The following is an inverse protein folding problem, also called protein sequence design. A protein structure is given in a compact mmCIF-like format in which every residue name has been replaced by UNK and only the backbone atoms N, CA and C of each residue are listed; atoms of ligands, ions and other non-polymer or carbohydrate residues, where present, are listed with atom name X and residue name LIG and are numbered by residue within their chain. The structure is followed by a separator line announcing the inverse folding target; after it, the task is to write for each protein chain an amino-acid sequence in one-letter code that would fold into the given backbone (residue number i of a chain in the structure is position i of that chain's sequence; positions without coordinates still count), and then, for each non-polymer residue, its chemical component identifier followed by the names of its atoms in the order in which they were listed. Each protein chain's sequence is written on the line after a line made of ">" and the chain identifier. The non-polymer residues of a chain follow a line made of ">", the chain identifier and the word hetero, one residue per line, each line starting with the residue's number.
data_IF_006228567375
#
_entry.id   IF_006228567375
#
_cell.length_a   1.000
_cell.length_b   1.000
_cell.length_c   1.000
_cell.angle_alpha   90.00
_cell.angle_beta   90.00
_cell.angle_gamma   90.00
#
_symmetry.space_group_name_H-M   'P 1'
#
loop_
_entity.id
_entity.type
_entity.pdbx_description
1 polymer ?
#
# COMPACT_ATOMS: atom_id res chain seq x y z
N UNK A 1 -44.46 -8.15 0.59
CA UNK A 1 -43.68 -6.45 0.58
C UNK A 1 -41.78 -6.90 1.03
N UNK A 2 -42.00 -8.26 1.77
CA UNK A 2 -40.19 -8.60 1.59
C UNK A 2 -39.90 -9.09 0.92
N UNK A 3 -40.82 -9.88 -0.38
CA UNK A 3 -39.94 -10.64 -1.33
C UNK A 3 -39.30 -9.78 -2.75
N UNK A 4 -40.01 -7.96 -2.75
CA UNK A 4 -39.50 -7.42 -3.17
C UNK A 4 -38.97 -6.55 -2.81
N UNK A 5 -38.47 -6.68 -1.50
CA UNK A 5 -37.18 -5.69 -1.09
C UNK A 5 -35.76 -6.71 -1.53
N UNK A 6 -35.81 -7.95 -1.47
CA UNK A 6 -35.07 -9.17 -1.23
C UNK A 6 -34.63 -9.21 -2.96
N UNK A 7 -35.79 -9.08 -3.81
CA UNK A 7 -35.93 -9.16 -5.04
C UNK A 7 -34.66 -8.11 -5.66
N UNK A 8 -35.04 -6.93 -4.98
CA UNK A 8 -35.01 -5.36 -5.64
C UNK A 8 -33.01 -5.58 -4.81
N UNK A 9 -32.91 -5.78 -3.75
CA UNK A 9 -31.78 -5.99 -3.20
C UNK A 9 -30.60 -7.11 -4.14
N UNK A 10 -31.25 -8.07 -4.21
CA UNK A 10 -30.46 -9.22 -5.19
C UNK A 10 -29.84 -8.46 -6.12
N UNK A 11 -30.90 -7.93 -7.42
CA UNK A 11 -30.47 -7.26 -7.99
C UNK A 11 -29.54 -5.93 -8.69
N UNK A 12 -29.63 -5.96 -7.40
CA UNK A 12 -28.99 -4.10 -6.72
C UNK A 12 -27.31 -5.05 -6.90
N UNK A 13 -27.22 -5.68 -6.28
CA UNK A 13 -26.12 -6.37 -5.36
C UNK A 13 -25.21 -7.08 -7.19
N UNK A 14 -26.23 -7.58 -7.81
CA UNK A 14 -25.61 -8.45 -9.15
C UNK A 14 -25.23 -7.26 -10.08
N UNK A 15 -25.62 -6.11 -10.26
CA UNK A 15 -24.80 -5.01 -11.18
C UNK A 15 -23.40 -5.38 -11.10
N UNK A 16 -23.29 -5.50 -12.65
CA UNK A 16 -21.40 -5.69 -12.88
C UNK A 16 -20.96 -4.81 -11.51
N UNK A 17 -21.25 -3.45 -11.39
CA UNK A 17 -19.85 -1.98 -11.09
C UNK A 17 -20.16 -2.14 -9.31
N UNK A 18 -21.45 -2.92 -8.79
CA UNK A 18 -21.70 -3.41 -7.75
C UNK A 18 -21.08 -4.34 -7.48
N UNK A 19 -21.40 -5.59 -7.81
CA UNK A 19 -20.58 -6.56 -7.39
C UNK A 19 -19.27 -6.59 -7.47
N UNK A 20 -18.33 -6.07 -8.72
CA UNK A 20 -16.83 -6.12 -9.00
C UNK A 20 -16.49 -5.13 -7.58
N UNK A 21 -17.06 -3.94 -6.95
CA UNK A 21 -16.70 -2.97 -6.13
C UNK A 21 -16.98 -3.68 -4.76
N UNK A 22 -18.07 -4.69 -4.59
CA UNK A 22 -17.93 -4.79 -2.97
C UNK A 22 -17.17 -6.07 -3.52
N UNK A 23 -17.04 -7.23 -4.52
CA UNK A 23 -15.77 -8.87 -4.20
C UNK A 23 -14.57 -7.89 -3.91
N UNK A 24 -14.34 -7.09 -4.74
CA UNK A 24 -13.15 -6.43 -4.37
C UNK A 24 -12.51 -5.75 -3.16
N UNK A 25 -13.56 -5.07 -2.87
CA UNK A 25 -13.91 -4.35 -1.27
C UNK A 25 -13.66 -5.62 -0.16
N UNK A 26 -14.46 -6.49 0.00
CA UNK A 26 -14.18 -7.36 0.78
C UNK A 26 -12.87 -8.23 0.42
N UNK A 27 -12.44 -8.46 -0.85
CA UNK A 27 -11.47 -9.97 -1.17
C UNK A 27 -10.18 -8.63 -0.58
N UNK A 28 -9.98 -7.36 -0.79
CA UNK A 28 -8.92 -6.57 -0.43
C UNK A 28 -8.57 -6.38 0.98
N UNK A 29 -10.23 -6.24 1.58
CA UNK A 29 -9.95 -6.21 3.14
C UNK A 29 -9.52 -7.13 3.68
N UNK A 30 -9.87 -8.60 3.23
CA UNK A 30 -9.26 -10.01 3.47
C UNK A 30 -7.96 -9.96 3.41
N UNK A 31 -7.25 -10.13 2.15
CA UNK A 31 -6.06 -10.23 2.14
C UNK A 31 -5.05 -9.31 3.08
N UNK A 32 -5.77 -7.76 3.10
CA UNK A 32 -4.91 -7.03 3.75
C UNK A 32 -4.62 -7.57 5.39
N UNK A 33 -5.72 -8.40 5.77
CA UNK A 33 -6.06 -8.66 7.09
C UNK A 33 -5.06 -10.12 7.67
N UNK A 34 -5.07 -10.48 6.37
CA UNK A 34 -4.13 -12.00 6.11
C UNK A 34 -3.00 -11.48 6.41
N UNK A 35 -1.99 -10.41 5.60
CA UNK A 35 -0.63 -10.08 5.68
C UNK A 35 -0.54 -9.17 6.31
N UNK A 36 -1.86 -8.86 7.69
CA UNK A 36 -1.50 -7.50 7.99
C UNK A 36 0.10 -7.57 9.20
N UNK A 37 0.18 -9.13 9.54
CA UNK A 37 1.81 -8.76 10.71
C UNK A 37 2.85 -8.85 9.85
N UNK A 38 3.21 -9.11 8.21
CA UNK A 38 4.02 -8.97 7.39
C UNK A 38 4.19 -7.27 7.17
N UNK A 39 3.07 -6.92 6.76
CA UNK A 39 2.99 -5.71 6.58
C UNK A 39 3.43 -4.52 7.87
N UNK A 40 2.82 -4.96 8.81
CA UNK A 40 3.67 -4.26 10.66
C UNK A 40 5.31 -4.37 10.43
N UNK A 41 5.82 -5.77 10.04
CA UNK A 41 7.39 -6.17 9.98
C UNK A 41 8.04 -4.79 9.10
N UNK A 42 7.32 -4.68 7.82
CA UNK A 42 7.77 -4.10 7.03
C UNK A 42 7.76 -2.67 7.64
N UNK A 43 7.05 -1.99 7.70
CA UNK A 43 6.86 -0.58 8.41
C UNK A 43 8.02 -0.40 9.03
N UNK A 44 8.19 -1.25 10.89
CA UNK A 44 8.64 -1.19 11.17
C UNK A 44 10.25 -1.17 10.85
N UNK A 45 10.76 -1.96 9.63
CA UNK A 45 12.00 -2.05 9.08
C UNK A 45 12.45 -0.49 8.41
N UNK A 46 11.24 0.06 7.84
CA UNK A 46 11.73 0.78 7.07
C UNK A 46 11.52 2.31 8.03
N UNK A 47 11.44 2.24 9.17
CA UNK A 47 11.44 3.53 10.19
C UNK A 47 11.88 3.70 11.10
N UNK A 48 13.07 2.20 11.27
CA UNK A 48 14.15 1.90 12.04
C UNK A 48 15.59 2.72 11.72
N UNK A 49 15.93 4.06 12.83
CA UNK A 49 17.07 4.32 12.49
C UNK A 49 18.19 3.41 13.04
N UNK A 50 19.71 4.39 12.51
CA UNK A 50 21.01 3.49 12.41
C UNK A 50 21.24 2.86 13.88
N UNK A 51 20.82 4.11 14.81
CA UNK A 51 21.64 3.01 16.43
C UNK A 51 20.45 3.01 16.88
N UNK A 52 19.04 2.73 16.43
CA UNK A 52 18.11 1.94 17.01
C UNK A 52 17.94 0.32 16.39
N UNK A 53 18.45 -0.45 17.06
CA UNK A 53 18.51 -1.72 16.49
C UNK A 53 16.99 -2.63 17.32
N UNK A 54 16.11 -2.50 17.94
CA UNK A 54 15.00 -2.83 17.82
C UNK A 54 14.73 -4.39 17.55
N UNK A 55 14.40 -4.46 16.22
CA UNK A 55 13.89 -5.62 15.25
C UNK A 55 15.04 -6.49 14.73
N UNK A 56 15.71 -7.27 15.29
CA UNK A 56 16.97 -8.39 14.66
C UNK A 56 16.27 -9.47 14.90
N UNK A 57 16.83 -10.42 13.65
CA UNK A 57 16.87 -11.36 13.18
C UNK A 57 15.37 -12.48 11.96
N UNK A 58 15.34 -11.19 11.21
CA UNK A 58 14.64 -11.63 10.44
C UNK A 58 12.83 -11.65 10.31
N UNK A 59 11.49 -11.84 9.43
CA UNK A 59 10.82 -11.34 9.60
C UNK A 59 10.37 -11.95 10.77
N UNK A 60 10.36 -13.60 10.74
CA UNK A 60 9.81 -14.54 11.67
C UNK A 60 9.90 -14.08 13.26
N UNK A 61 11.05 -13.61 13.69
CA UNK A 61 11.25 -13.38 14.78
C UNK A 61 10.99 -12.23 14.82
N UNK A 62 10.67 -11.10 14.60
CA UNK A 62 9.98 -9.80 14.38
C UNK A 62 8.59 -9.76 14.97
N UNK A 63 8.04 -10.55 13.86
CA UNK A 63 6.48 -11.04 14.52
C UNK A 63 5.97 -11.33 15.54
N UNK A 64 6.94 -12.45 16.44
CA UNK A 64 7.05 -13.16 17.64
C UNK A 64 7.21 -12.43 18.71
N UNK A 65 8.21 -11.37 18.31
CA UNK A 65 9.11 -10.33 19.42
C UNK A 65 7.25 -8.95 19.30
N UNK A 66 6.72 -8.61 18.43
CA UNK A 66 6.15 -8.07 18.42
C UNK A 66 4.48 -8.58 19.35
N UNK A 67 4.30 -9.98 18.82
CA UNK A 67 3.60 -10.70 19.91
C UNK A 67 3.50 -10.82 21.18
N UNK A 68 4.69 -11.27 21.50
CA UNK A 68 5.62 -11.03 22.77
C UNK A 68 5.10 -9.59 23.76
N UNK A 69 5.51 -8.54 23.17
CA UNK A 69 5.27 -7.13 23.89
C UNK A 69 4.38 -6.35 23.20
N UNK A 70 3.17 -6.80 22.18
CA UNK A 70 2.33 -5.85 22.17
C UNK A 70 1.08 -6.72 21.90
N UNK A 71 1.24 -8.17 21.92
CA UNK A 71 0.09 -8.98 22.02
C UNK A 71 -0.43 -9.24 20.65
N UNK A 72 -1.49 -10.11 20.22
CA UNK A 72 -2.49 -10.00 18.33
C UNK A 72 -2.48 -8.75 18.30
N UNK A 73 -3.08 -8.32 19.15
CA UNK A 73 -3.36 -6.66 18.23
C UNK A 73 -2.37 -5.76 17.57
N UNK A 74 -1.51 -6.58 18.88
CA UNK A 74 -0.19 -5.55 18.11
C UNK A 74 -0.07 -5.80 16.62
N UNK A 75 0.33 -6.60 15.82
CA UNK A 75 0.36 -7.44 14.96
C UNK A 75 -1.01 -6.83 13.67
N UNK A 76 -1.90 -5.84 14.08
CA UNK A 76 -2.94 -5.90 13.33
C UNK A 76 -3.26 -4.34 13.58
N UNK A 77 -2.46 -3.47 14.26
CA UNK A 77 -2.60 -2.06 14.48
C UNK A 77 -2.20 -1.15 13.52
N UNK A 78 -3.06 -0.21 12.88
CA UNK A 78 -3.24 0.23 11.77
C UNK A 78 -4.06 -0.20 10.40
N UNK A 79 -4.37 -1.81 10.50
CA UNK A 79 -5.31 -2.62 9.86
C UNK A 79 -6.50 -1.73 9.22
N UNK A 80 -7.34 -1.91 10.63
CA UNK A 80 -8.69 -1.06 9.95
C UNK A 80 -9.04 -0.13 9.32
N UNK A 81 -7.43 0.83 9.44
CA UNK A 81 -7.26 1.72 8.39
C UNK A 81 -6.88 1.70 6.71
N UNK A 82 -6.10 0.63 7.13
CA UNK A 82 -5.62 -0.17 5.75
C UNK A 82 -7.08 -0.57 5.00
N UNK A 83 -8.23 -1.46 5.44
CA UNK A 83 -9.45 -1.75 5.19
C UNK A 83 -10.37 -0.73 4.65
N UNK A 84 -10.40 0.20 5.35
CA UNK A 84 -11.63 1.69 5.59
C UNK A 84 -10.39 2.21 4.21
N UNK A 85 -9.64 2.50 3.76
CA UNK A 85 -9.08 3.25 2.63
C UNK A 85 -9.28 2.44 0.94
N UNK A 86 -9.42 1.34 1.53
CA UNK A 86 -9.50 0.53 0.10
C UNK A 86 -11.50 0.97 -0.75
N UNK A 87 -12.10 1.39 -0.53
CA UNK A 87 -13.10 2.20 -0.86
C UNK A 87 -13.13 3.57 -1.35
N UNK A 88 -12.24 4.53 -0.47
CA UNK A 88 -12.25 5.67 -1.26
C UNK A 88 -11.11 5.96 -2.31
N UNK A 89 -10.35 4.96 -2.08
CA UNK A 89 -8.92 4.84 -3.26
C UNK A 89 -9.76 4.10 -4.34
N UNK A 90 -10.45 2.90 -4.40
CA UNK A 90 -11.19 2.33 -5.75
C UNK A 90 -12.08 3.40 -6.39
N UNK A 91 -12.72 4.01 -5.70
CA UNK A 91 -13.78 4.96 -6.04
C UNK A 91 -13.12 6.05 -6.68
N UNK A 92 -12.51 7.09 -6.29
CA UNK A 92 -11.63 8.12 -7.06
C UNK A 92 -11.17 7.62 -8.26
N UNK A 93 -10.16 6.62 -8.26
CA UNK A 93 -9.40 5.62 -9.04
C UNK A 93 -10.69 5.27 -10.18
N UNK A 94 -11.87 4.46 -9.83
CA UNK A 94 -12.54 4.14 -11.03
C UNK A 94 -13.53 5.60 -11.46
N UNK A 95 -13.59 6.06 -10.60
CA UNK A 95 -14.41 7.85 -11.25
C UNK A 95 -13.29 8.51 -12.05
N UNK A 96 -11.55 9.00 -11.96
CA UNK A 96 -10.85 9.42 -12.66
C UNK A 96 -11.22 8.61 -13.68
N UNK A 97 -10.72 7.20 -14.17
CA UNK A 97 -9.97 6.30 -14.78
C UNK A 97 -11.52 6.75 -15.66
N UNK A 98 -12.71 6.40 -15.38
CA UNK A 98 -14.19 7.01 -16.38
C UNK A 98 -14.06 8.02 -16.71
N UNK A 99 -13.47 9.27 -16.23
CA UNK A 99 -13.56 10.15 -16.71
C UNK A 99 -12.47 10.90 -17.97
N UNK A 100 -11.44 9.92 -17.85
CA UNK A 100 -10.45 10.13 -19.02
C UNK A 100 -10.52 9.56 -19.81
N UNK A 101 -11.01 8.01 -19.97
CA UNK A 101 -11.33 7.04 -21.13
C UNK A 101 -11.94 7.44 -22.38
N UNK A 102 -12.96 8.53 -22.03
CA UNK A 102 -13.46 8.81 -23.48
C UNK A 102 -12.90 9.92 -24.35
N UNK A 103 -11.41 10.65 -23.45
CA UNK A 103 -10.23 11.22 -24.07
C UNK A 103 -9.17 10.50 -24.99
N UNK A 104 -9.53 9.27 -24.47
CA UNK A 104 -7.98 8.71 -25.01
C UNK A 104 -8.16 7.62 -25.85
N UNK A 105 -9.73 7.73 -26.36
CA UNK A 105 -10.08 6.39 -27.01
C UNK A 105 -10.55 6.45 -28.69
N UNK A 106 -9.72 5.92 -29.28
CA UNK A 106 -9.62 5.98 -30.99
C UNK A 106 -11.02 5.74 -31.41
N UNK A 107 -11.42 6.87 -32.35
CA UNK A 107 -12.40 6.84 -32.93
C UNK A 107 -12.84 4.93 -33.97
N UNK A 108 -14.06 4.55 -32.99
CA UNK A 108 -14.06 3.20 -33.58
C UNK A 108 -13.62 2.25 -32.78
N UNK A 109 -13.03 2.35 -31.89
CA UNK A 109 -12.25 1.27 -30.93
C UNK A 109 -13.50 1.19 -30.12
N UNK A 110 -13.48 -0.31 -29.55
CA UNK A 110 -14.32 -0.57 -28.54
C UNK A 110 -13.76 -0.51 -27.08
N UNK A 111 -12.55 -0.54 -27.17
CA UNK A 111 -11.23 -0.27 -25.86
C UNK A 111 -10.50 0.68 -25.80
N UNK A 112 -9.57 1.29 -24.99
CA UNK A 112 -7.80 1.86 -25.03
C UNK A 112 -6.69 0.76 -25.19
N UNK A 113 -6.33 1.26 -25.93
CA UNK A 113 -5.07 0.89 -26.13
C UNK A 113 -4.08 0.55 -25.34
N UNK A 114 -3.39 -0.68 -24.70
CA UNK A 114 -2.38 -0.78 -23.89
C UNK A 114 -1.64 0.21 -23.41
N UNK A 115 -0.82 1.19 -24.02
CA UNK A 115 -0.87 2.51 -23.77
C UNK A 115 -1.42 3.61 -22.88
N UNK A 116 -2.70 3.67 -23.73
CA UNK A 116 -3.86 4.44 -23.19
C UNK A 116 -4.44 4.29 -21.58
N UNK A 117 -4.62 2.96 -21.94
CA UNK A 117 -4.92 1.91 -20.32
C UNK A 117 -4.06 2.24 -19.44
N UNK A 118 -2.69 2.67 -20.10
CA UNK A 118 -1.34 2.68 -18.82
C UNK A 118 -1.25 4.22 -18.43
N UNK A 119 -1.59 4.92 -19.52
CA UNK A 119 -1.70 6.36 -18.96
C UNK A 119 -2.45 6.92 -17.94
N UNK A 120 -4.07 6.18 -18.43
CA UNK A 120 -5.44 6.51 -18.23
C UNK A 120 -4.88 6.33 -16.53
N UNK A 121 -4.82 4.67 -16.48
CA UNK A 121 -4.47 4.12 -14.92
C UNK A 121 -3.68 4.35 -14.28
N UNK A 122 -2.46 5.25 -14.62
CA UNK A 122 -1.51 6.51 -13.71
C UNK A 122 -1.91 7.32 -13.57
N UNK A 123 -3.05 8.21 -14.21
CA UNK A 123 -3.14 9.47 -13.77
C UNK A 123 -4.54 9.40 -12.80
N UNK A 124 -5.63 7.92 -13.20
CA UNK A 124 -6.27 7.69 -12.08
C UNK A 124 -5.46 7.26 -10.46
N UNK A 125 -4.89 6.28 -10.68
CA UNK A 125 -4.00 6.39 -9.23
C UNK A 125 -3.28 7.27 -8.60
N UNK A 126 -3.05 8.36 -9.12
CA UNK A 126 -2.10 9.32 -8.90
C UNK A 126 -3.09 10.39 -8.17
N UNK A 127 -4.13 10.24 -8.60
CA UNK A 127 -5.29 11.16 -8.19
C UNK A 127 -6.00 10.22 -7.10
N UNK A 128 -6.01 9.25 -6.78
CA UNK A 128 -6.72 8.57 -5.91
C UNK A 128 -5.69 8.42 -4.47
N UNK A 129 -3.72 8.62 -4.85
CA UNK A 129 -3.12 8.66 -3.56
C UNK A 129 -3.26 9.99 -3.35
N UNK A 130 -3.43 10.60 -3.76
CA UNK A 130 -3.52 12.40 -3.53
C UNK A 130 -4.70 12.61 -2.60
N UNK A 131 -6.17 12.30 -3.10
CA UNK A 131 -7.28 12.15 -2.38
C UNK A 131 -7.37 11.12 -0.71
N UNK A 132 -6.30 9.85 -1.07
CA UNK A 132 -6.60 9.45 -0.07
C UNK A 132 -5.01 9.28 0.80
N UNK A 133 -4.30 10.05 0.63
CA UNK A 133 -2.78 10.37 1.14
C UNK A 133 -3.26 10.79 2.43
N UNK A 134 -3.52 11.55 3.18
CA UNK A 134 -3.91 11.83 4.94
C UNK A 134 -4.49 10.63 5.66
N UNK A 135 -5.15 9.71 5.15
CA UNK A 135 -5.01 8.38 5.72
C UNK A 135 -4.08 7.46 5.96
N UNK A 136 -3.00 7.31 4.62
CA UNK A 136 -1.92 6.70 4.48
C UNK A 136 -0.93 7.28 5.70
N UNK A 137 -0.43 8.45 5.64
CA UNK A 137 -0.04 9.26 6.61
C UNK A 137 -0.52 8.68 8.05
N UNK A 138 -1.51 8.84 8.67
CA UNK A 138 -2.55 8.63 9.69
C UNK A 138 -1.90 7.26 10.51
N UNK A 139 -2.27 6.41 9.35
CA UNK A 139 -1.93 4.93 9.60
C UNK A 139 -0.59 4.95 9.37
N UNK A 140 0.51 5.09 8.85
CA UNK A 140 1.77 5.00 9.14
C UNK A 140 2.26 5.07 10.31
N UNK A 141 1.68 6.45 11.14
CA UNK A 141 1.80 7.24 12.45
C UNK A 141 1.14 6.11 13.58
N UNK A 142 0.17 5.86 13.53
CA UNK A 142 -0.35 4.75 14.54
C UNK A 142 0.14 3.72 14.26
N UNK A 143 0.79 3.14 12.99
CA UNK A 143 1.53 1.69 13.45
C UNK A 143 2.79 2.18 14.17
N UNK A 144 3.28 3.23 14.24
CA UNK A 144 4.74 3.02 14.64
C UNK A 144 4.50 4.16 16.13
N UNK A 145 3.92 4.80 16.21
CA UNK A 145 3.66 5.45 18.00
C UNK A 145 3.19 4.24 18.78
N UNK A 146 2.85 3.12 18.25
CA UNK A 146 2.34 1.88 19.17
C UNK A 146 3.14 0.84 19.03
N UNK A 147 4.37 0.87 18.43
CA UNK A 147 5.49 0.43 18.02
C UNK A 147 6.37 0.38 19.52
N UNK A 148 6.92 -1.08 19.45
CA UNK A 148 8.14 -0.77 21.11
C UNK A 148 9.52 -0.11 20.31
N UNK A 149 9.53 0.78 19.59
CA UNK A 149 10.60 1.39 19.39
C UNK A 149 11.73 2.06 20.07
N UNK A 150 12.08 1.38 21.11
CA UNK A 150 13.08 1.86 22.24
C UNK A 150 12.52 2.97 23.40
N UNK A 151 13.06 4.32 23.13
CA UNK A 151 13.20 5.32 23.39
C UNK A 151 11.69 6.10 23.23
N UNK A 152 11.00 5.26 22.27
CA UNK A 152 9.35 5.85 22.01
C UNK A 152 8.58 5.34 23.18
N UNK A 153 9.02 4.39 23.59
CA UNK A 153 8.03 3.73 24.10
C UNK A 153 7.92 4.41 25.69
N UNK A 154 9.00 5.17 26.22
CA UNK A 154 9.24 5.71 28.03
C UNK A 154 8.29 6.84 27.99
N UNK A 155 8.75 8.17 26.84
CA UNK A 155 7.98 9.49 26.94
C UNK A 155 6.75 8.93 26.56
N UNK A 156 5.92 8.23 25.49
CA UNK A 156 4.90 8.22 24.99
C UNK A 156 3.74 7.76 25.98
N UNK A 157 4.49 6.79 26.43
CA UNK A 157 3.69 6.13 27.67
C UNK A 157 3.11 7.39 29.24
N UNK A 158 4.24 7.98 29.34
CA UNK A 158 4.07 9.04 30.05
C UNK A 158 2.68 10.43 29.28
N UNK A 159 2.14 10.26 28.13
CA UNK A 159 1.47 11.45 27.79
C UNK A 159 0.21 11.08 27.35
N UNK A 160 0.07 9.20 26.85
CA UNK A 160 -1.47 8.75 26.30
C UNK A 160 -1.25 7.11 26.49
N UNK A 161 -2.13 6.84 27.64
CA UNK A 161 -2.73 5.32 27.41
C UNK A 161 -3.05 4.64 26.16
N UNK A 162 -3.69 5.57 25.21
CA UNK A 162 -4.86 4.85 24.12
C UNK A 162 -4.08 6.11 22.81
N UNK A 163 -3.48 4.87 21.62
CA UNK A 163 -3.25 6.29 20.64
C UNK A 163 -4.52 6.61 19.79
N UNK A 164 -4.19 7.88 19.79
CA UNK A 164 -5.34 8.87 19.31
C UNK A 164 -6.33 8.16 18.22
N UNK A 165 -7.44 8.39 18.17
CA UNK A 165 -8.20 8.63 16.71
C UNK A 165 -7.98 8.97 15.70
N UNK A 166 -8.45 8.52 14.60
CA UNK A 166 -7.64 8.71 13.30
C UNK A 166 -8.02 10.21 13.04
N UNK A 167 -9.01 10.96 13.21
CA UNK A 167 -9.79 12.23 13.88
C UNK A 167 -8.99 13.09 14.47
N UNK A 168 -8.51 12.57 15.30
CA UNK A 168 -8.07 12.95 16.28
C UNK A 168 -6.44 13.30 16.32
N UNK A 169 -5.71 12.30 14.95
CA UNK A 169 -4.67 12.51 14.67
C UNK A 169 -4.29 13.15 13.59
N UNK A 170 -5.14 13.54 12.69
CA UNK A 170 -5.99 14.30 11.69
C UNK A 170 -6.13 15.74 11.98
N UNK A 171 -6.76 16.28 13.03
CA UNK A 171 -6.57 17.15 13.91
C UNK A 171 -5.33 17.88 14.38
N UNK A 172 -4.62 16.57 15.30
CA UNK A 172 -3.55 17.45 15.85
C UNK A 172 -2.69 17.23 14.84
N UNK A 173 -2.11 16.81 13.34
CA UNK A 173 -1.54 17.08 12.67
C UNK A 173 -1.80 18.23 11.92
N UNK A 174 -2.70 18.80 11.34
CA UNK A 174 -3.40 19.74 10.85
C UNK A 174 -3.26 21.17 11.81
N UNK A 175 -3.26 21.46 13.45
CA UNK A 175 -3.02 21.96 14.29
C UNK A 175 -1.47 22.27 14.55
N UNK A 176 -1.00 20.95 14.79
CA UNK A 176 0.33 21.41 15.52
C UNK A 176 1.34 21.27 14.52
N UNK A 177 1.67 20.89 13.95
CA UNK A 177 2.60 20.47 12.75
C UNK A 177 2.61 21.61 11.43
N UNK A 178 1.50 21.77 10.86
CA UNK A 178 2.06 22.95 9.39
C UNK A 178 0.85 22.57 8.29
N UNK A 179 -0.43 22.33 9.72
CA UNK A 179 -2.02 22.49 8.63
C UNK A 179 -1.61 21.40 7.35
N UNK A 180 -1.94 21.37 6.07
CA UNK A 180 -2.35 20.49 4.92
C UNK A 180 -0.79 19.83 4.68
N UNK A 181 0.15 20.80 5.10
CA UNK A 181 1.61 20.54 4.25
C UNK A 181 2.14 19.05 4.85
N UNK A 182 1.63 19.46 6.19
CA UNK A 182 2.25 18.06 7.05
C UNK A 182 1.04 16.68 6.41
N UNK A 183 0.41 17.10 6.20
CA UNK A 183 -1.04 15.89 6.36
C UNK A 183 -0.44 15.21 4.61
N UNK A 184 0.64 15.84 3.66
CA UNK A 184 0.90 15.56 2.83
C UNK A 184 2.69 14.45 2.94
N UNK A 185 3.12 15.00 3.77
CA UNK A 185 4.53 14.41 3.89
C UNK A 185 4.94 13.06 3.30
N UNK A 186 5.98 13.18 2.61
CA UNK A 186 6.20 12.01 1.52
C UNK A 186 5.21 11.89 0.31
N UNK A 187 4.42 12.58 -0.08
CA UNK A 187 3.95 12.80 -1.12
C UNK A 187 4.61 12.96 -2.52
N UNK A 188 6.07 13.58 -2.47
CA UNK A 188 6.80 13.42 -3.16
C UNK A 188 7.35 12.08 -3.32
N UNK A 189 8.29 11.51 -2.89
CA UNK A 189 8.44 10.36 -2.96
C UNK A 189 7.96 9.07 -3.01
N UNK A 190 6.73 9.47 -2.81
CA UNK A 190 5.29 8.52 -2.99
C UNK A 190 5.09 8.46 -5.01
N UNK A 191 4.86 9.78 -5.41
CA UNK A 191 4.27 10.24 -6.88
C UNK A 191 5.93 9.73 -7.43
N UNK A 192 7.35 10.27 -6.96
CA UNK A 192 8.42 9.19 -7.83
C UNK A 192 8.65 7.63 -7.91
N UNK A 193 8.12 7.17 -6.72
CA UNK A 193 8.10 5.61 -6.50
C UNK A 193 6.94 5.06 -7.29
N UNK A 194 5.71 5.57 -7.75
CA UNK A 194 4.75 5.16 -8.30
C UNK A 194 4.87 5.17 -9.59
N UNK A 195 4.84 6.40 -9.90
CA UNK A 195 4.89 6.20 -11.86
C UNK A 195 6.12 5.41 -12.50
N UNK A 196 7.34 5.58 -11.91
CA UNK A 196 8.34 4.75 -12.43
C UNK A 196 7.77 3.11 -12.05
N UNK A 197 7.23 2.78 -11.34
CA UNK A 197 7.01 1.30 -10.71
C UNK A 197 5.99 0.66 -12.42
N UNK A 198 4.87 1.54 -12.02
CA UNK A 198 4.36 1.17 -13.51
C UNK A 198 4.95 0.99 -14.69
N UNK A 199 5.50 1.78 -15.03
CA UNK A 199 6.09 2.17 -16.58
C UNK A 199 7.05 1.01 -16.42
N UNK A 200 8.35 0.65 -15.28
CA UNK A 200 9.54 -0.59 -15.40
C UNK A 200 8.09 -1.41 -15.09
N UNK A 201 7.14 -2.09 -14.51
CA UNK A 201 6.73 -3.39 -14.35
C UNK A 201 5.81 -3.61 -15.94
N UNK A 202 5.25 -2.21 -17.00
CA UNK A 202 5.12 -2.39 -18.33
C UNK A 202 6.16 -3.00 -18.74
N UNK A 203 7.39 -2.54 -19.11
CA UNK A 203 8.62 -2.81 -20.16
C UNK A 203 9.13 -3.66 -19.76
N UNK A 204 9.27 -4.47 -17.97
CA UNK A 204 10.15 -5.76 -17.95
C UNK A 204 8.99 -6.93 -18.24
N UNK A 205 7.83 -6.35 -17.73
CA UNK A 205 6.67 -7.64 -18.36
C UNK A 205 6.68 -8.33 -19.98
N UNK A 206 6.90 -6.80 -20.66
CA UNK A 206 7.14 -7.35 -22.16
C UNK A 206 8.05 -7.31 -23.03
N UNK A 207 9.24 -7.24 -22.09
CA UNK A 207 10.87 -7.80 -22.06
C UNK A 207 10.68 -9.35 -21.64
N UNK A 208 10.21 -9.59 -20.74
CA UNK A 208 10.18 -11.12 -20.84
C UNK A 208 9.15 -12.01 -20.69
N UNK A 209 7.94 -11.49 -22.05
CA UNK A 209 7.06 -12.08 -22.78
C UNK A 209 7.79 -12.24 -23.97
N UNK A 210 8.80 -11.53 -24.45
CA UNK A 210 9.47 -11.72 -25.79
C UNK A 210 10.80 -12.57 -25.73
N UNK A 211 11.08 -12.92 -24.37
CA UNK A 211 12.19 -14.04 -24.24
C UNK A 211 11.24 -15.10 -24.00
N UNK A 212 10.10 -15.39 -24.32
CA UNK A 212 9.20 -16.87 -24.26
C UNK A 212 9.92 -17.40 -25.28
N UNK A 213 10.11 -18.60 -25.46
CA UNK A 213 9.96 -19.50 -26.21
C UNK A 213 8.35 -19.47 -26.73
N UNK A 214 7.93 -19.57 -28.92
CA UNK A 214 6.96 -19.59 -28.60
C UNK A 214 5.85 -20.95 -28.79
N UNK A 215 6.57 -21.49 -28.18
CA UNK A 215 5.92 -22.87 -27.62
C UNK A 215 5.16 -22.88 -26.71
N UNK A 216 5.28 -22.04 -25.52
CA UNK A 216 4.52 -21.30 -24.25
C UNK A 216 3.23 -20.37 -24.74
N UNK A 217 2.36 -20.75 -24.53
CA UNK A 217 0.59 -20.35 -24.72
C UNK A 217 1.28 -18.89 -23.69
N UNK A 218 1.37 -17.94 -23.83
CA UNK A 218 1.48 -16.77 -23.45
C UNK A 218 -0.09 -16.69 -22.59
N UNK A 219 -0.85 -17.23 -23.13
CA UNK A 219 -2.63 -17.33 -22.38
C UNK A 219 -2.72 -18.08 -21.06
N UNK A 220 -1.53 -19.08 -21.05
CA UNK A 220 -1.60 -19.89 -19.88
C UNK A 220 -1.71 -19.38 -18.15
N UNK A 221 -2.81 -18.80 -17.80
CA UNK A 221 -2.60 -18.38 -16.14
C UNK A 221 -1.47 -18.64 -15.16
N UNK A 222 -0.94 -19.73 -15.09
CA UNK A 222 0.03 -19.71 -14.35
C UNK A 222 1.49 -19.01 -15.35
N UNK A 223 1.70 -18.88 -16.48
CA UNK A 223 2.70 -18.37 -17.38
C UNK A 223 2.37 -16.61 -16.98
N UNK A 224 1.47 -16.09 -17.31
CA UNK A 224 0.68 -14.85 -17.03
C UNK A 224 1.40 -14.21 -15.25
N UNK A 225 1.00 -15.04 -14.16
CA UNK A 225 1.24 -15.18 -13.51
C UNK A 225 2.45 -15.05 -12.81
N UNK A 226 3.63 -15.70 -13.11
CA UNK A 226 4.76 -15.53 -12.93
C UNK A 226 5.54 -14.62 -13.94
N UNK A 227 4.88 -14.14 -15.06
CA UNK A 227 5.73 -13.19 -15.63
C UNK A 227 5.40 -11.95 -14.94
N UNK A 228 3.95 -11.24 -14.59
CA UNK A 228 3.49 -10.43 -13.79
C UNK A 228 4.39 -10.28 -12.54
N UNK A 229 4.26 -10.88 -11.68
CA UNK A 229 5.07 -11.82 -10.02
C UNK A 229 6.62 -11.50 -10.75
N UNK A 230 7.34 -11.58 -11.46
CA UNK A 230 8.82 -11.44 -11.90
C UNK A 230 9.26 -9.79 -12.07
N UNK A 231 8.02 -9.51 -13.33
CA UNK A 231 8.06 -7.93 -13.60
C UNK A 231 7.85 -6.78 -12.36
N UNK A 232 7.06 -7.25 -11.93
CA UNK A 232 6.41 -6.69 -10.60
C UNK A 232 7.46 -6.71 -9.51
N UNK A 233 8.05 -7.91 -8.80
CA UNK A 233 9.34 -7.95 -8.18
C UNK A 233 10.83 -7.27 -8.72
N UNK A 234 11.04 -7.43 -9.67
CA UNK A 234 12.11 -6.55 -10.11
C UNK A 234 11.68 -4.60 -10.35
N UNK A 235 10.83 -4.42 -11.02
CA UNK A 235 10.32 -3.09 -10.92
C UNK A 235 10.23 -2.35 -9.03
N UNK A 236 9.53 -3.24 -8.11
CA UNK A 236 9.27 -2.88 -6.95
C UNK A 236 10.79 -2.89 -6.26
N UNK A 237 11.73 -3.31 -6.71
CA UNK A 237 13.06 -3.45 -6.65
C UNK A 237 13.62 -2.27 -6.48
N UNK A 238 13.94 -2.18 -8.05
CA UNK A 238 14.02 -0.97 -8.29
C UNK A 238 13.36 0.53 -7.94
N UNK A 239 12.38 0.39 -7.46
CA UNK A 239 11.47 1.74 -6.79
C UNK A 239 11.75 1.46 -5.62
N UNK A 240 12.03 0.58 -4.90
CA UNK A 240 12.14 0.58 -3.47
C UNK A 240 12.45 1.42 -2.76
N UNK A 241 13.76 2.07 -2.43
CA UNK A 241 13.93 3.03 -2.02
C UNK A 241 13.45 4.71 -2.44
N UNK A 242 12.24 4.86 -2.73
CA UNK A 242 11.23 5.96 -2.77
C UNK A 242 9.91 5.18 -1.56
N UNK A 243 9.83 4.32 -1.93
CA UNK A 243 8.62 3.50 -0.71
C UNK A 243 9.70 3.34 0.51
N UNK A 244 10.50 3.95 1.06
CA UNK A 244 11.50 3.46 2.01
C UNK A 244 11.48 4.97 2.44
N UNK A 245 11.51 5.57 1.69
CA UNK A 245 11.55 7.19 1.57
C UNK A 245 10.30 7.69 1.83
N UNK A 246 9.21 7.15 1.50
CA UNK A 246 7.85 7.67 1.70
C UNK A 246 7.37 7.33 3.61
N UNK A 247 7.60 5.99 3.72
CA UNK A 247 7.40 6.23 5.32
C UNK A 247 8.51 6.95 6.42
N UNK A 248 9.78 7.08 5.92
CA UNK A 248 10.51 7.68 6.70
C UNK A 248 9.99 9.37 6.69
N UNK A 249 9.33 10.03 5.45
CA UNK A 249 9.17 10.78 5.54
C UNK A 249 7.72 11.52 5.92
N UNK A 250 7.08 9.94 6.40
CA UNK A 250 5.07 10.14 6.99
C UNK A 250 5.50 10.45 8.40
N UNK A 251 7.18 9.83 8.93
CA UNK A 251 6.98 10.06 10.04
C UNK A 251 8.34 10.96 10.53
N UNK A 252 8.80 11.49 10.15
CA UNK A 252 9.39 13.10 10.47
C UNK A 252 9.40 13.57 11.93
N UNK A 253 8.22 13.97 11.87
CA UNK A 253 7.44 14.84 12.49
C UNK A 253 6.84 13.74 14.00
N UNK A 254 6.88 12.43 14.17
CA UNK A 254 6.57 11.51 14.98
C UNK A 254 7.93 11.82 15.63
N UNK A 255 7.57 12.47 17.19
CA UNK A 255 9.16 12.58 18.37
C UNK A 255 10.06 13.20 17.91
N UNK A 256 10.07 14.24 17.27
CA UNK A 256 10.59 15.37 17.37
C UNK A 256 12.44 15.45 17.60
N UNK A 257 12.91 14.67 16.98
CA UNK A 257 14.69 14.09 17.04
C UNK A 257 15.13 12.56 17.41
N UNK A 258 13.99 11.90 17.81
CA UNK A 258 13.95 10.68 18.40
C UNK A 258 14.61 9.47 17.76
N UNK A 259 13.85 9.73 16.19
CA UNK A 259 14.20 8.38 15.15
C UNK A 259 14.97 9.29 14.28
N UNK A 260 15.75 10.19 14.68
CA UNK A 260 17.24 10.76 14.11
C UNK A 260 16.96 11.00 12.59
N UNK A 261 15.41 11.32 11.80
CA UNK A 261 15.29 11.33 10.64
C UNK A 261 15.39 12.96 10.37
N UNK A 262 16.22 13.68 9.73
CA UNK A 262 15.80 15.02 9.26
C UNK A 262 16.25 14.91 7.86
N UNK A 263 15.11 15.50 6.54
CA UNK A 263 15.41 15.13 5.20
C UNK A 263 14.75 16.59 4.92
N UNK A 264 15.46 17.17 4.35
CA UNK A 264 15.09 18.44 3.56
C UNK A 264 14.14 18.00 2.02
N UNK A 265 15.40 17.37 1.64
CA UNK A 265 14.32 16.25 -0.20
C UNK A 265 14.34 15.52 0.17
N UNK A 266 13.79 14.66 -0.93
CA UNK A 266 14.49 13.12 -1.21
C UNK A 266 15.35 12.77 -1.75
N UNK A 267 16.16 13.81 -2.53
CA UNK A 267 17.59 13.62 -3.01
C UNK A 267 18.17 13.82 -2.21
N UNK A 268 18.04 14.63 -1.03
CA UNK A 268 19.08 14.93 0.51
C UNK A 268 18.85 13.78 1.41
N UNK A 269 17.55 13.20 1.16
CA UNK A 269 17.55 11.47 2.05
C UNK A 269 18.09 10.62 1.29
N UNK A 270 18.31 10.28 0.05
CA UNK A 270 18.76 9.43 -0.20
C UNK A 270 20.53 9.63 -0.35
N UNK A 271 20.81 10.78 -0.51
CA UNK A 271 22.18 10.85 0.11
C UNK A 271 22.63 11.07 1.46
N UNK A 272 21.51 11.43 2.32
CA UNK A 272 22.06 10.44 3.66
C UNK A 272 21.72 9.37 4.24
N UNK A 273 20.99 8.89 3.83
CA UNK A 273 20.83 7.23 3.50
C UNK A 273 21.76 6.32 3.61
N UNK A 274 22.33 6.99 2.32
CA UNK A 274 23.97 6.32 1.31
C UNK A 274 25.30 6.20 2.71
N UNK A 275 24.96 7.38 3.45
CA UNK A 275 25.91 7.93 3.73
C UNK A 275 26.32 7.57 5.38
N UNK A 276 25.13 7.60 5.78
CA UNK A 276 25.06 7.22 7.23
C UNK A 276 24.22 5.62 7.51
N UNK A 277 23.51 4.63 6.88
CA UNK A 277 23.62 3.63 6.46
C UNK A 277 23.74 2.58 5.67
N UNK A 278 24.54 3.37 4.71
CA UNK A 278 24.93 2.69 3.59
C UNK A 278 24.20 2.27 2.07
N UNK A 279 24.01 1.12 0.98
CA UNK A 279 23.18 0.73 0.22
C UNK A 279 22.48 0.05 0.79
N UNK A 280 22.65 -0.82 1.90
CA UNK A 280 21.86 -1.97 2.10
C UNK A 280 20.74 -1.40 2.80
N UNK A 281 21.17 0.31 3.71
CA UNK A 281 19.85 0.90 4.25
C UNK A 281 19.12 1.58 3.04
N UNK A 282 18.83 1.74 2.11
CA UNK A 282 17.39 1.43 1.18
C UNK A 282 16.34 0.85 1.15
N UNK A 283 16.81 -1.04 1.60
CA UNK A 283 16.24 -1.96 1.35
C UNK A 283 16.11 -2.17 2.27
N UNK A 284 15.71 -1.27 3.50
CA UNK A 284 15.15 -2.12 4.92
C UNK A 284 14.05 -1.93 4.94
N UNK A 285 13.22 -3.34 4.94
CA UNK A 285 12.17 -3.91 5.10
C UNK A 285 11.44 -4.66 3.49
N UNK A 286 12.91 -4.67 2.75
CA UNK A 286 12.21 -5.30 1.38
C UNK A 286 12.04 -6.80 1.32
N UNK A 287 13.11 -7.80 2.11
CA UNK A 287 12.50 -9.04 2.40
C UNK A 287 11.20 -9.04 2.70
N UNK A 288 10.28 -8.24 3.78
CA UNK A 288 9.38 -8.69 4.32
C UNK A 288 7.67 -7.83 3.64
N UNK A 289 8.54 -7.41 2.36
CA UNK A 289 7.34 -6.84 0.79
C UNK A 289 7.32 -8.04 0.47
N UNK A 290 8.55 -8.58 -0.13
CA UNK A 290 8.64 -9.51 -0.85
C UNK A 290 7.85 -10.71 -0.72
N UNK A 291 7.96 -11.35 0.99
CA UNK A 291 7.41 -12.16 1.43
C UNK A 291 5.98 -11.77 1.30
N UNK A 292 5.29 -10.60 1.99
CA UNK A 292 3.87 -10.28 1.78
C UNK A 292 3.29 -10.47 0.46
N UNK A 293 3.67 -10.04 -0.85
CA UNK A 293 3.29 -9.51 -2.28
C UNK A 293 2.74 -11.06 -2.44
N UNK A 294 3.40 -11.90 -2.12
CA UNK A 294 2.73 -13.21 -3.43
C UNK A 294 1.36 -14.00 -2.30
N UNK A 295 1.36 -13.92 -1.18
CA UNK A 295 0.44 -14.26 -0.24
C UNK A 295 -1.31 -13.25 -0.23
N UNK A 296 -0.43 -12.18 -0.05
CA UNK A 296 -1.80 -10.65 -0.37
C UNK A 296 -2.42 -11.15 -1.91
N UNK A 297 -1.88 -11.34 -3.20
CA UNK A 297 -2.74 -11.73 -4.16
C UNK A 297 -3.52 -12.46 -3.95
N UNK A 298 -2.49 -13.91 -3.53
CA UNK A 298 -3.09 -15.25 -3.87
C UNK A 298 -4.60 -15.38 -2.97
N UNK A 299 -4.54 -14.64 -1.85
CA UNK A 299 -5.47 -14.44 -1.01
C UNK A 299 -6.61 -13.38 -1.49
N UNK A 300 -6.20 -12.55 -2.09
CA UNK A 300 -7.01 -11.49 -2.59
C UNK A 300 -7.99 -12.06 -3.87
N UNK A 301 -7.02 -12.97 -4.88
CA UNK A 301 -7.99 -13.50 -5.85
C UNK A 301 -9.10 -14.44 -5.74
N UNK A 302 -8.59 -15.52 -5.00
CA UNK A 302 -9.00 -16.48 -4.21
C UNK A 302 -10.66 -15.82 -3.25
N UNK A 303 -10.76 -14.51 -2.66
CA UNK A 303 -11.72 -14.14 -1.60
C UNK A 303 -12.49 -13.60 -2.88
N UNK A 304 -11.90 -12.66 -3.95
CA UNK A 304 -12.52 -12.02 -5.07
C UNK A 304 -13.44 -13.34 -5.62
N UNK A 305 -13.05 -14.35 -6.26
CA UNK A 305 -13.75 -15.39 -6.99
C UNK A 305 -14.47 -16.22 -5.84
N UNK A 306 -14.75 -16.30 -4.99
CA UNK A 306 -15.60 -16.63 -3.63
C UNK A 306 -16.78 -15.78 -3.55
N UNK A 307 -16.53 -14.81 -3.55
CA UNK A 307 -17.50 -13.55 -3.15
C UNK A 307 -18.52 -13.22 -3.92
N UNK A 308 -17.70 -13.22 -5.44
CA UNK A 308 -18.55 -13.02 -6.52
C UNK A 308 -19.23 -14.13 -6.93
N UNK A 309 -19.14 -15.37 -6.80
CA UNK A 309 -19.91 -16.63 -7.16
C UNK A 309 -20.94 -16.84 -6.03
N UNK A 310 -20.32 -16.26 -4.41
CA UNK A 310 -21.31 -16.26 -3.76
C UNK A 310 -22.52 -15.14 -3.57
N UNK A 311 -22.29 -14.08 -4.21
CA UNK A 311 -23.28 -13.25 -4.87
C UNK A 311 -24.05 -13.03 -5.52
N UNK A 312 -23.29 -14.05 -7.05
CA UNK A 312 -24.26 -14.06 -8.23
C UNK A 312 -24.54 -15.30 -8.01
N UNK A 313 -24.61 -16.18 -7.24
CA UNK A 313 -25.52 -17.58 -6.69
C UNK A 313 -26.77 -16.89 -5.41
N UNK A 314 -26.35 -16.22 -4.70
CA UNK A 314 -27.80 -15.56 -3.87
C UNK A 314 -28.59 -14.91 -5.12
#
# INVERSE_FOLDING_TARGET
>A
MDSDVITRTRRFLQQDVVLSFLSGGIAGAFSRTCVSPMERVKVLYQVQGVDTKSYKGGVLKSILQIWKEEGYRGLFRGNGINCLRIFPYSSVQYATYQEIKPYLLEPGQPELTTGAKFFAGNIAGLASVTATYPLDLVKTRLSIQTASLGNLKSKLHGRTKRPPGMYQSIKHIYLNEGGVRSLYRGFVPTSIGVAPYVALNFTIYEGLKELLPGSYQVHHPVVKLTLGALSGGIAQTITYPFDLLRRRFQVLTLGTGEMGFQYNSTGHALKTIVAQEGYKGLYKGWVANMWKIMPSMAVQWATYDLIKEFITGL
#
